data_IF_663592323371
#
_entry.id   IF_663592323371
#
_cell.length_a   1.000
_cell.length_b   1.000
_cell.length_c   1.000
_cell.angle_alpha   90.00
_cell.angle_beta   90.00
_cell.angle_gamma   90.00
#
_symmetry.space_group_name_H-M   'P 1'
#
loop_
_entity.id
_entity.type
_entity.pdbx_description
1 polymer ?
#
# COMPACT_ATOMS: atom_id res chain seq x y z
N UNK A 1 -27.23 22.14 6.52
CA UNK A 1 -26.13 21.35 6.83
C UNK A 1 -26.50 19.64 6.69
N UNK A 2 -25.76 18.79 5.64
CA UNK A 2 -26.45 17.32 5.74
C UNK A 2 -25.69 16.97 7.27
N UNK A 3 -26.58 16.13 8.08
CA UNK A 3 -26.41 15.33 9.19
C UNK A 3 -26.40 13.51 8.56
N UNK A 4 -25.08 13.37 8.30
CA UNK A 4 -24.55 12.01 8.38
C UNK A 4 -24.47 11.21 9.91
N UNK A 5 -26.21 10.40 9.63
CA UNK A 5 -26.00 9.52 10.69
C UNK A 5 -26.12 8.67 9.93
N UNK A 6 -24.57 7.78 10.53
CA UNK A 6 -24.14 6.62 10.38
C UNK A 6 -24.87 5.37 11.41
N UNK A 7 -25.31 4.74 11.10
CA UNK A 7 -25.89 2.82 11.65
C UNK A 7 -24.81 2.06 12.38
N UNK A 8 -24.20 3.35 13.47
CA UNK A 8 -22.70 3.11 13.93
C UNK A 8 -22.83 1.41 14.57
N UNK A 9 -24.23 0.61 14.88
CA UNK A 9 -23.73 -0.81 15.40
C UNK A 9 -23.14 -1.71 14.58
N UNK A 10 -23.49 -2.05 13.27
CA UNK A 10 -22.90 -2.48 12.14
C UNK A 10 -21.55 -2.68 11.93
N UNK A 11 -20.81 -0.78 11.50
CA UNK A 11 -20.14 -0.92 11.42
C UNK A 11 -18.71 -2.01 12.39
N UNK A 12 -18.55 -1.47 13.45
CA UNK A 12 -18.28 -1.90 14.83
C UNK A 12 -17.84 -3.49 14.21
N UNK A 13 -19.04 -4.17 14.23
CA UNK A 13 -18.59 -5.52 13.55
C UNK A 13 -17.77 -5.54 12.54
N UNK A 14 -17.96 -5.42 11.44
CA UNK A 14 -17.46 -5.49 10.23
C UNK A 14 -16.07 -5.22 10.71
N UNK A 15 -15.45 -3.85 11.12
CA UNK A 15 -14.17 -3.85 11.67
C UNK A 15 -13.62 -4.79 12.92
N UNK A 16 -13.92 -5.26 13.80
CA UNK A 16 -13.84 -6.47 14.22
C UNK A 16 -13.54 -7.87 13.42
N UNK A 17 -14.51 -8.22 12.66
CA UNK A 17 -14.43 -9.18 11.74
C UNK A 17 -12.87 -9.19 10.87
N UNK A 18 -12.84 -7.84 10.43
CA UNK A 18 -11.78 -7.41 9.61
C UNK A 18 -10.15 -8.02 10.36
N UNK A 19 -10.51 -7.28 11.52
CA UNK A 19 -8.99 -7.79 12.62
C UNK A 19 -8.93 -9.00 12.83
N UNK A 20 -9.86 -9.44 13.11
CA UNK A 20 -9.82 -11.26 13.37
C UNK A 20 -9.12 -11.75 12.48
N UNK A 21 -9.56 -11.90 10.86
CA UNK A 21 -9.51 -12.10 9.86
C UNK A 21 -7.79 -12.18 9.22
N UNK A 22 -7.05 -10.69 9.58
CA UNK A 22 -5.78 -9.96 9.70
C UNK A 22 -4.96 -10.27 10.55
N UNK A 23 -5.38 -11.05 11.87
CA UNK A 23 -4.40 -11.86 12.68
C UNK A 23 -4.67 -13.25 12.06
N UNK A 24 -5.27 -13.53 11.74
CA UNK A 24 -4.81 -14.83 11.58
C UNK A 24 -3.85 -15.08 9.97
N UNK A 25 -4.05 -13.74 9.18
CA UNK A 25 -3.08 -13.85 8.35
C UNK A 25 -1.49 -13.79 8.40
N UNK A 26 -1.28 -12.82 9.92
CA UNK A 26 -0.28 -12.97 10.07
C UNK A 26 0.46 -14.21 10.77
N UNK A 27 -0.32 -14.97 11.30
CA UNK A 27 0.02 -16.17 11.97
C UNK A 27 0.45 -17.25 10.90
N UNK A 28 -0.50 -17.16 9.84
CA UNK A 28 -0.52 -17.65 9.09
C UNK A 28 1.25 -17.87 8.18
N UNK A 29 1.25 -16.42 7.65
CA UNK A 29 2.76 -15.45 7.12
C UNK A 29 3.84 -16.04 8.15
N UNK A 30 3.38 -16.00 9.75
CA UNK A 30 4.44 -16.50 10.24
C UNK A 30 5.33 -17.65 10.07
N UNK A 31 3.78 -18.29 9.71
CA UNK A 31 4.13 -20.40 9.66
C UNK A 31 4.83 -20.72 8.67
N UNK A 32 4.21 -20.06 7.29
CA UNK A 32 5.11 -20.29 5.78
C UNK A 32 6.02 -19.20 5.16
N UNK A 33 6.00 -18.00 5.86
CA UNK A 33 7.06 -17.16 5.23
C UNK A 33 6.43 -16.13 3.83
N UNK A 34 5.05 -16.71 3.54
CA UNK A 34 4.35 -15.97 2.72
C UNK A 34 2.79 -16.28 3.20
N UNK A 35 2.38 -14.92 2.07
CA UNK A 35 0.33 -14.60 2.38
C UNK A 35 -0.36 -15.39 1.20
N UNK A 36 0.40 -16.55 0.08
CA UNK A 36 -0.64 -17.19 -0.84
C UNK A 36 -1.07 -18.57 0.26
N UNK A 37 -2.37 -18.17 0.51
CA UNK A 37 -3.37 -18.67 1.37
C UNK A 37 -4.47 -19.32 0.01
N UNK A 38 -3.80 -21.04 -0.09
CA UNK A 38 -5.13 -21.36 -0.99
C UNK A 38 -6.69 -20.92 -1.10
N UNK A 39 -7.69 -20.70 -1.73
CA UNK A 39 -9.13 -20.68 -1.43
C UNK A 39 -9.70 -21.92 -0.83
N UNK A 40 -9.29 -22.61 -0.95
CA UNK A 40 -9.72 -24.38 0.36
C UNK A 40 -8.71 -24.58 0.52
N UNK A 41 -8.07 -23.75 1.56
CA UNK A 41 -7.27 -24.11 2.99
C UNK A 41 -7.87 -24.84 3.67
N UNK A 42 -7.46 -26.27 3.78
CA UNK A 42 -8.31 -27.16 4.80
C UNK A 42 -8.25 -26.89 6.51
N UNK A 43 -7.16 -25.90 7.13
CA UNK A 43 -6.89 -25.91 8.60
C UNK A 43 -7.68 -24.92 8.83
N UNK A 44 -8.07 -23.46 7.95
CA UNK A 44 -9.44 -22.39 7.77
C UNK A 44 -9.74 -22.02 6.36
N UNK A 45 -10.75 -22.76 5.93
CA UNK A 45 -11.71 -22.39 4.88
C UNK A 45 -12.39 -20.83 4.74
N UNK A 46 -12.56 -20.52 5.76
CA UNK A 46 -12.68 -18.70 6.15
C UNK A 46 -11.79 -18.11 6.03
N UNK A 47 -10.62 -18.53 6.37
CA UNK A 47 -9.61 -17.66 5.73
C UNK A 47 -8.80 -17.21 4.01
N UNK A 48 -9.00 -18.51 3.47
CA UNK A 48 -8.73 -18.74 2.36
C UNK A 48 -10.02 -17.71 1.53
N UNK A 49 -11.24 -18.63 2.13
CA UNK A 49 -12.25 -17.54 1.23
C UNK A 49 -12.04 -15.88 1.29
N UNK A 50 -11.92 -15.53 2.73
CA UNK A 50 -11.69 -13.97 3.12
C UNK A 50 -10.38 -13.42 1.91
N UNK A 51 -9.21 -14.01 1.89
CA UNK A 51 -8.30 -13.86 0.90
C UNK A 51 -8.26 -13.67 -0.45
N UNK A 52 -9.18 -14.57 -0.83
CA UNK A 52 -10.06 -14.78 -2.20
C UNK A 52 -10.58 -14.13 -2.88
N UNK A 53 -11.42 -13.21 -1.79
CA UNK A 53 -12.63 -11.90 -2.28
C UNK A 53 -11.42 -10.70 -1.57
N UNK A 54 -10.80 -10.83 -1.41
CA UNK A 54 -9.73 -9.75 -1.07
C UNK A 54 -9.10 -9.11 -2.48
N UNK A 55 -8.65 -10.56 -2.80
CA UNK A 55 -8.25 -10.16 -4.25
C UNK A 55 -8.66 -10.19 -5.12
N UNK A 56 -9.91 -10.31 -5.31
CA UNK A 56 -11.03 -9.82 -6.58
C UNK A 56 -11.13 -8.94 -6.10
N UNK A 57 -11.66 -8.03 -4.83
CA UNK A 57 -12.09 -6.60 -4.87
C UNK A 57 -10.67 -5.77 -5.16
N UNK A 58 -9.30 -5.78 -4.79
CA UNK A 58 -8.60 -5.04 -4.98
C UNK A 58 -8.40 -5.30 -6.21
N UNK A 59 -8.12 -6.45 -7.45
CA UNK A 59 -8.47 -6.68 -8.94
C UNK A 59 -9.72 -5.56 -9.65
N UNK A 60 -10.80 -5.80 -8.90
CA UNK A 60 -11.72 -4.79 -9.15
C UNK A 60 -11.43 -3.23 -9.23
N UNK A 61 -11.02 -3.30 -7.75
CA UNK A 61 -10.75 -1.56 -7.58
C UNK A 61 -9.44 -1.03 -8.89
N UNK A 62 -8.66 -1.53 -8.98
CA UNK A 62 -7.32 -1.58 -10.27
C UNK A 62 -7.75 -1.38 -11.53
N UNK A 63 -9.37 -2.19 -11.77
CA UNK A 63 -9.56 -2.38 -13.04
C UNK A 63 -10.60 -0.85 -13.21
N UNK A 64 -11.25 -0.62 -12.27
CA UNK A 64 -11.87 0.62 -12.01
C UNK A 64 -10.89 1.63 -12.46
N UNK A 65 -10.08 2.13 -11.63
CA UNK A 65 -8.90 3.23 -11.76
C UNK A 65 -8.37 3.51 -12.92
N UNK A 66 -8.58 2.62 -13.91
CA UNK A 66 -7.85 2.01 -15.18
C UNK A 66 -9.04 2.69 -16.27
N UNK A 67 -10.05 2.84 -15.67
CA UNK A 67 -11.13 3.03 -16.71
C UNK A 67 -11.35 4.78 -16.55
N UNK A 68 -11.15 5.36 -15.49
CA UNK A 68 -11.23 6.89 -15.58
C UNK A 68 -9.82 7.92 -15.82
N UNK A 69 -8.91 6.92 -16.58
CA UNK A 69 -7.35 7.33 -17.08
C UNK A 69 -8.32 7.88 -18.61
N UNK A 70 -9.27 6.54 -19.48
CA UNK A 70 -9.38 6.30 -20.32
C UNK A 70 -10.33 7.50 -20.99
N UNK A 71 -10.83 7.84 -20.16
CA UNK A 71 -12.41 9.06 -20.97
C UNK A 71 -11.74 10.83 -20.87
N UNK A 72 -10.48 11.34 -20.77
CA UNK A 72 -9.72 12.77 -21.15
C UNK A 72 -9.64 12.49 -22.61
N UNK A 73 -10.05 12.58 -23.45
CA UNK A 73 -9.27 12.97 -25.25
C UNK A 73 -10.69 12.94 -26.11
N UNK A 74 -11.51 13.56 -26.07
CA UNK A 74 -12.12 14.24 -27.15
C UNK A 74 -13.08 15.24 -26.90
N UNK A 75 -11.49 16.48 -26.81
CA UNK A 75 -13.06 17.59 -27.73
C UNK A 75 -11.91 18.35 -28.28
N UNK A 76 -12.56 18.61 -29.36
CA UNK A 76 -11.75 19.11 -30.32
C UNK A 76 -12.01 20.32 -30.45
N UNK A 77 -10.90 21.86 -30.23
CA UNK A 77 -10.82 23.08 -31.14
C UNK A 77 -10.18 24.21 -30.99
N UNK A 78 -8.96 23.33 -31.49
CA UNK A 78 -8.62 25.06 -32.39
C UNK A 78 -8.31 26.64 -31.82
N UNK A 79 -7.35 27.13 -31.61
CA UNK A 79 -6.84 28.06 -31.92
C UNK A 79 -5.60 28.54 -31.86
N UNK A 80 -5.77 29.23 -33.56
CA UNK A 80 -3.95 29.78 -33.83
C UNK A 80 -3.62 30.88 -32.84
N UNK A 81 -2.25 30.60 -32.10
CA UNK A 81 -1.14 32.10 -32.31
C UNK A 81 0.13 31.13 -32.59
N UNK A 82 0.94 32.12 -33.18
CA UNK A 82 2.16 31.39 -33.48
C UNK A 82 3.44 32.52 -32.53
N UNK A 83 4.28 32.45 -32.77
CA UNK A 83 5.19 32.88 -31.71
C UNK A 83 5.83 32.41 -30.52
N UNK A 84 6.65 32.00 -29.98
CA UNK A 84 7.93 32.53 -30.69
C UNK A 84 9.15 32.05 -29.14
N UNK A 85 10.07 31.21 -29.65
CA UNK A 85 11.44 31.33 -28.29
C UNK A 85 10.71 31.44 -26.85
N UNK A 86 11.31 30.78 -25.93
CA UNK A 86 12.53 30.82 -25.03
C UNK A 86 12.92 29.35 -24.73
N UNK A 87 14.02 29.18 -25.14
CA UNK A 87 15.43 28.54 -24.92
C UNK A 87 15.94 28.98 -23.55
N UNK A 88 15.25 27.94 -22.51
CA UNK A 88 16.12 27.68 -21.33
C UNK A 88 16.90 26.67 -21.49
N UNK A 89 18.63 26.95 -21.49
CA UNK A 89 19.36 26.03 -21.11
C UNK A 89 19.32 25.68 -19.67
N UNK A 90 19.72 24.71 -19.99
CA UNK A 90 20.43 23.47 -18.73
C UNK A 90 20.91 24.67 -17.76
N UNK A 91 20.73 23.81 -16.42
CA UNK A 91 20.98 24.06 -15.19
C UNK A 91 20.92 22.27 -14.01
N UNK A 92 21.70 21.66 -14.22
CA UNK A 92 22.00 21.05 -13.25
C UNK A 92 22.18 21.51 -11.94
N UNK A 93 21.20 21.50 -10.74
CA UNK A 93 21.28 21.50 -9.21
C UNK A 93 21.01 20.59 -8.58
N UNK A 94 22.23 19.95 -7.46
CA UNK A 94 22.34 18.58 -6.98
C UNK A 94 21.25 18.61 -5.63
N UNK A 95 21.07 17.85 -5.28
CA UNK A 95 20.10 17.34 -4.02
C UNK A 95 20.82 17.67 -3.32
N UNK A 96 19.88 17.76 -2.09
CA UNK A 96 20.12 17.80 0.19
C UNK A 96 19.39 16.46 -0.06
N UNK A 97 20.30 15.46 0.40
CA UNK A 97 19.86 14.73 0.99
C UNK A 97 19.52 14.98 2.24
N UNK A 98 18.42 14.83 3.06
CA UNK A 98 17.87 15.01 4.38
C UNK A 98 18.91 14.27 5.22
N UNK A 99 18.79 14.81 6.43
CA UNK A 99 19.67 14.40 7.19
C UNK A 99 19.44 13.04 8.23
N UNK A 100 17.76 12.76 7.97
CA UNK A 100 17.63 11.36 8.37
C UNK A 100 17.75 10.52 7.90
N UNK A 101 19.10 9.75 7.59
CA UNK A 101 19.74 8.64 7.05
C UNK A 101 20.46 8.48 7.89
N UNK A 102 21.32 9.17 8.67
CA UNK A 102 21.93 8.54 10.00
C UNK A 102 21.55 8.22 10.99
N UNK A 103 20.50 8.25 11.48
CA UNK A 103 20.17 7.74 12.48
C UNK A 103 19.88 5.86 12.79
N UNK A 104 19.37 6.04 11.42
CA UNK A 104 19.43 4.34 11.03
C UNK A 104 20.39 3.13 10.90
N UNK A 105 21.65 4.13 10.53
CA UNK A 105 22.82 3.55 10.18
C UNK A 105 23.23 2.99 11.63
N UNK A 106 23.43 4.09 12.55
CA UNK A 106 23.55 3.86 13.83
C UNK A 106 22.93 2.77 14.67
N UNK A 107 21.71 2.97 14.63
CA UNK A 107 21.10 1.69 14.97
C UNK A 107 21.33 0.48 14.63
N UNK A 108 21.35 0.21 13.63
CA UNK A 108 21.86 -0.63 13.15
C UNK A 108 23.19 -1.56 13.95
N UNK A 109 24.15 -0.87 13.65
CA UNK A 109 25.57 -1.11 14.04
C UNK A 109 25.72 -1.28 16.03
N UNK A 110 24.41 -0.86 16.87
CA UNK A 110 24.44 -1.45 18.40
C UNK A 110 23.38 -2.49 18.88
N UNK A 111 23.27 -3.43 17.59
CA UNK A 111 22.21 -4.18 18.11
C UNK A 111 22.70 -5.71 17.75
N UNK A 112 24.88 -5.53 16.92
CA UNK A 112 25.10 -7.20 16.58
C UNK A 112 26.26 -7.37 17.92
N UNK A 113 26.01 -6.50 18.73
CA UNK A 113 27.74 -6.35 20.60
C UNK A 113 27.17 -7.10 21.11
N UNK A 114 25.87 -7.68 21.20
CA UNK A 114 25.62 -8.37 22.48
C UNK A 114 25.46 -9.83 22.03
N UNK A 115 26.44 -10.01 21.46
CA UNK A 115 26.62 -11.71 21.30
C UNK A 115 27.96 -12.23 21.77
N UNK A 116 28.83 -11.33 22.38
CA UNK A 116 29.88 -12.17 22.91
C UNK A 116 30.95 -12.04 24.02
N UNK A 117 29.73 -12.22 25.27
CA UNK A 117 30.58 -12.04 26.33
C UNK A 117 29.95 -13.87 27.69
N UNK A 118 29.62 -14.64 26.77
CA UNK A 118 29.53 -16.19 27.37
C UNK A 118 30.53 -16.48 27.08
N UNK A 119 31.83 -16.28 27.70
CA UNK A 119 33.49 -16.97 27.76
C UNK A 119 33.73 -17.44 29.20
N UNK A 120 33.31 -18.61 29.74
CA UNK A 120 34.44 -19.71 30.39
C UNK A 120 33.56 -20.95 30.57
#
# INVERSE_FOLDING_TARGET
GFEWKVKHKMKRYYDRQWDIMFDKLLQFKAATGHCMVPKRYPPDVKLGTWIHTQRIQYRKMMAATKKEESCKSDDSKRDDDLSSEENFESKAEETPKTAEDKAEEQFFRLTDTTKKEESC
#
